data_IF_160777802713
#
_entry.id   IF_160777802713
#
_cell.length_a   1.000
_cell.length_b   1.000
_cell.length_c   1.000
_cell.angle_alpha   90.00
_cell.angle_beta   90.00
_cell.angle_gamma   90.00
#
_symmetry.space_group_name_H-M   'P 1'
#
loop_
_entity.id
_entity.type
_entity.pdbx_description
1 polymer ?
#
# COMPACT_ATOMS: atom_id res chain seq x y z
N UNK A 1 -9.47 32.52 14.37
CA UNK A 1 -10.46 31.50 14.71
C UNK A 1 -9.18 30.37 15.76
N UNK A 2 -9.17 30.25 16.91
CA UNK A 2 -7.86 29.32 17.45
C UNK A 2 -9.01 28.29 16.85
N UNK A 3 -7.75 27.35 16.11
CA UNK A 3 -7.78 25.68 15.85
C UNK A 3 -7.00 25.32 16.77
N UNK A 4 -8.42 25.06 17.61
CA UNK A 4 -7.14 24.00 19.05
C UNK A 4 -6.82 22.64 17.82
N UNK A 5 -5.92 22.53 17.81
CA UNK A 5 -5.42 21.08 17.29
C UNK A 5 -6.38 20.12 17.55
N UNK A 6 -6.72 19.42 16.95
CA UNK A 6 -7.53 18.08 17.57
C UNK A 6 -6.41 16.86 17.69
N UNK A 7 -6.81 16.39 18.99
CA UNK A 7 -5.45 15.23 19.73
C UNK A 7 -5.73 14.04 18.69
N UNK A 8 -4.29 13.80 18.48
CA UNK A 8 -3.78 12.73 17.53
C UNK A 8 -4.63 11.39 18.66
N UNK A 9 -5.05 10.60 17.96
CA UNK A 9 -5.74 8.83 18.19
C UNK A 9 -5.15 8.52 16.90
N UNK A 10 -4.59 8.07 16.00
CA UNK A 10 -4.30 6.95 14.69
C UNK A 10 -3.58 7.24 14.41
N UNK A 11 -2.55 6.56 14.90
CA UNK A 11 -1.14 6.27 12.98
C UNK A 11 -1.37 5.43 12.36
N UNK A 12 -1.20 6.27 10.99
CA UNK A 12 -1.45 5.72 9.79
C UNK A 12 0.31 5.32 9.39
N UNK A 13 1.07 4.32 9.00
CA UNK A 13 1.77 4.43 7.99
C UNK A 13 2.00 3.59 6.57
N UNK A 14 2.75 4.04 5.75
CA UNK A 14 2.91 2.91 4.72
C UNK A 14 4.25 2.14 5.41
N UNK A 15 4.78 1.34 4.78
CA UNK A 15 5.68 0.19 4.67
C UNK A 15 6.39 0.15 4.22
N UNK A 16 6.79 -0.22 2.77
CA UNK A 16 8.24 0.11 2.46
C UNK A 16 8.68 1.55 1.91
N UNK A 17 9.61 1.71 2.45
CA UNK A 17 10.32 3.00 1.93
C UNK A 17 9.82 4.20 3.29
N UNK A 18 9.11 3.28 4.16
CA UNK A 18 7.93 4.22 5.04
C UNK A 18 8.67 3.58 6.58
N UNK A 19 8.21 2.84 6.95
CA UNK A 19 8.21 2.09 8.08
C UNK A 19 9.39 0.74 8.32
N UNK A 20 9.60 0.29 7.07
CA UNK A 20 10.32 -0.88 7.12
C UNK A 20 11.70 0.07 6.67
N UNK A 21 12.80 -0.28 7.28
CA UNK A 21 14.39 -0.04 7.11
C UNK A 21 14.73 -0.49 5.31
N UNK A 22 15.63 -0.50 5.03
CA UNK A 22 16.16 -0.73 3.77
C UNK A 22 16.51 -2.02 3.21
N UNK A 23 16.38 -2.30 4.63
CA UNK A 23 16.86 -4.05 4.45
C UNK A 23 15.33 -5.01 4.47
N UNK A 24 14.39 -4.24 4.37
CA UNK A 24 13.03 -4.69 4.57
C UNK A 24 12.44 -5.13 5.77
N UNK A 25 12.89 -4.73 7.01
CA UNK A 25 12.62 -4.65 8.34
C UNK A 25 12.42 -3.80 9.03
N UNK A 26 11.35 -4.11 10.37
CA UNK A 26 11.16 -2.90 11.14
C UNK A 26 12.16 -3.39 12.44
N UNK A 27 12.92 -1.99 12.87
CA UNK A 27 14.24 -2.04 13.33
C UNK A 27 13.56 -1.92 14.91
N UNK A 28 14.45 -2.72 15.93
CA UNK A 28 13.92 -3.09 17.15
C UNK A 28 13.65 -1.53 18.22
N UNK A 29 14.02 -0.28 17.11
CA UNK A 29 13.89 0.85 17.50
C UNK A 29 12.54 1.28 17.25
N UNK A 30 12.07 1.05 16.30
CA UNK A 30 10.69 1.08 15.57
C UNK A 30 10.02 0.66 16.24
N UNK A 31 9.77 -0.63 16.15
CA UNK A 31 9.19 -1.67 17.39
C UNK A 31 8.42 -1.04 18.93
N UNK A 32 9.79 -0.72 19.59
CA UNK A 32 9.42 -0.47 21.02
C UNK A 32 8.88 0.81 20.65
N UNK A 33 8.90 2.26 19.88
CA UNK A 33 8.19 3.10 19.94
C UNK A 33 6.40 2.85 19.22
N UNK A 34 6.48 1.84 18.73
CA UNK A 34 5.30 0.93 18.38
C UNK A 34 4.23 0.51 19.57
N UNK A 35 5.17 0.12 20.14
CA UNK A 35 4.75 -0.47 21.52
C UNK A 35 3.95 0.25 22.37
N UNK A 36 4.79 1.40 22.47
CA UNK A 36 4.84 2.65 23.98
C UNK A 36 3.59 3.39 23.15
N UNK A 37 3.08 3.39 22.18
CA UNK A 37 2.12 4.27 21.37
C UNK A 37 1.03 3.13 21.62
N UNK A 38 1.15 2.23 21.16
CA UNK A 38 -0.01 0.98 21.92
C UNK A 38 -0.59 1.01 23.31
N UNK A 39 0.51 1.19 24.21
CA UNK A 39 0.23 1.29 25.24
C UNK A 39 -0.38 2.21 25.68
N UNK A 40 -0.58 3.20 25.51
CA UNK A 40 -0.74 4.73 25.51
C UNK A 40 -2.50 4.89 24.37
N UNK A 41 -2.71 3.67 24.16
CA UNK A 41 -4.25 3.46 23.65
C UNK A 41 -4.10 4.16 21.89
N UNK A 42 -2.95 4.51 21.24
CA UNK A 42 -3.04 4.87 19.77
C UNK A 42 -3.53 3.40 19.14
N UNK A 43 -4.57 3.91 18.16
CA UNK A 43 -4.89 3.10 16.74
C UNK A 43 -3.47 2.92 15.98
N UNK A 44 -3.06 1.79 15.15
CA UNK A 44 -2.16 1.90 14.49
C UNK A 44 -2.65 1.07 13.41
N UNK A 45 -2.45 1.81 11.73
CA UNK A 45 -3.22 1.42 10.95
C UNK A 45 -1.74 1.17 9.88
N UNK A 46 -1.82 0.35 9.35
CA UNK A 46 -0.64 -0.01 8.05
C UNK A 46 -1.20 -0.05 6.75
N UNK A 47 -0.84 0.82 6.05
CA UNK A 47 -1.16 0.64 4.43
C UNK A 47 0.15 0.35 3.19
N UNK A 48 -0.43 -0.29 2.49
CA UNK A 48 0.88 -0.62 1.85
C UNK A 48 0.26 -1.66 0.27
N UNK A 49 0.99 -1.14 -0.31
CA UNK A 49 0.85 -2.03 -1.95
C UNK A 49 0.88 -3.32 -1.78
N UNK A 50 1.88 -3.95 -0.49
CA UNK A 50 1.96 -5.57 -0.84
C UNK A 50 0.38 -6.39 -0.46
N UNK A 51 0.73 -7.20 -0.89
CA UNK A 51 -0.28 -8.38 -0.60
C UNK A 51 -0.19 -8.66 0.99
N UNK A 52 -1.92 -8.85 1.59
CA UNK A 52 -1.85 -9.12 2.74
C UNK A 52 -0.97 -10.57 3.23
N UNK A 53 -1.01 -11.34 3.14
CA UNK A 53 0.13 -12.45 3.17
C UNK A 53 1.57 -12.30 3.72
N UNK A 54 2.17 -11.55 2.45
CA UNK A 54 3.53 -11.04 2.69
C UNK A 54 2.67 -9.99 3.79
N UNK A 55 2.54 -8.75 4.00
CA UNK A 55 2.57 -8.40 4.71
C UNK A 55 2.54 -8.36 6.17
N UNK A 56 1.50 -9.35 6.21
CA UNK A 56 1.38 -9.94 7.26
C UNK A 56 2.54 -10.57 8.51
N UNK A 57 3.61 -11.31 7.90
CA UNK A 57 4.50 -11.36 8.43
C UNK A 57 5.35 -10.69 8.94
N UNK A 58 5.76 -9.73 8.71
CA UNK A 58 6.16 -8.29 8.72
C UNK A 58 5.85 -7.55 9.78
N UNK A 59 4.55 -6.85 9.43
CA UNK A 59 3.68 -6.42 10.36
C UNK A 59 3.36 -7.18 11.86
N UNK A 60 3.38 -8.55 12.14
CA UNK A 60 3.50 -9.43 13.11
C UNK A 60 4.59 -9.12 14.44
N UNK A 61 5.79 -8.79 13.33
CA UNK A 61 6.69 -8.74 14.14
C UNK A 61 6.66 -7.24 15.33
N UNK A 62 5.82 -6.62 14.72
CA UNK A 62 5.75 -4.94 15.90
C UNK A 62 5.28 -5.72 17.19
N UNK A 63 4.31 -6.59 17.38
CA UNK A 63 4.32 -7.40 18.45
C UNK A 63 2.73 -6.07 18.81
N UNK A 64 2.24 -5.94 18.32
CA UNK A 64 0.94 -5.11 18.77
C UNK A 64 -0.29 -5.67 17.44
N UNK A 65 -1.72 -5.37 17.80
CA UNK A 65 -3.13 -5.29 17.46
C UNK A 65 -2.62 -3.91 16.36
N UNK A 66 -2.54 -4.11 15.13
CA UNK A 66 -2.73 -3.39 13.79
C UNK A 66 -4.19 -3.73 12.94
N UNK A 67 -4.53 -2.40 12.25
CA UNK A 67 -5.15 -2.79 11.05
C UNK A 67 -4.67 -2.76 10.06
N UNK A 68 -4.71 -3.78 8.82
CA UNK A 68 -3.65 -3.76 7.84
C UNK A 68 -4.60 -3.46 6.84
N UNK A 69 -4.51 -2.54 5.91
CA UNK A 69 -4.71 -1.86 4.45
C UNK A 69 -4.07 -2.51 3.67
N UNK A 70 -4.14 -3.67 2.65
CA UNK A 70 -3.02 -4.23 1.67
C UNK A 70 -3.67 -4.27 0.55
N UNK A 71 -2.84 -4.09 -0.22
CA UNK A 71 -3.34 -4.37 -1.90
C UNK A 71 -3.34 -3.26 -2.65
N UNK A 72 -3.08 -1.78 -1.99
CA UNK A 72 -3.09 -0.12 -2.03
C UNK A 72 -4.40 0.07 -1.71
N UNK A 73 -5.99 -0.87 -0.82
CA UNK A 73 -6.68 -0.34 -0.79
C UNK A 73 -7.80 -1.42 -0.93
N UNK A 74 -7.09 -2.36 -1.79
CA UNK A 74 -8.39 -3.58 -1.96
C UNK A 74 -9.12 -4.43 -1.14
N UNK A 75 -8.14 -4.64 0.34
CA UNK A 75 -8.03 -5.36 1.31
C UNK A 75 -8.09 -4.86 2.66
N UNK A 76 -8.60 -5.16 3.93
CA UNK A 76 -8.83 -4.48 4.87
C UNK A 76 -8.79 -5.50 5.90
N UNK A 77 -7.98 -5.93 6.83
CA UNK A 77 -7.63 -6.73 7.81
C UNK A 77 -7.91 -6.25 9.38
N UNK A 78 -8.51 -6.29 10.21
CA UNK A 78 -8.59 -6.21 11.30
C UNK A 78 -7.71 -6.59 12.36
N UNK A 79 -7.41 -6.15 13.73
CA UNK A 79 -6.30 -6.04 14.27
C UNK A 79 -5.95 -7.98 14.69
N UNK A 80 -7.87 -8.97 14.74
CA UNK A 80 -7.91 -10.16 15.16
C UNK A 80 -7.01 -10.54 13.50
N UNK A 81 -6.88 -10.00 12.70
CA UNK A 81 -6.87 -10.65 11.39
C UNK A 81 -7.74 -11.12 10.74
N UNK A 82 -8.69 -10.84 10.85
CA UNK A 82 -10.36 -11.06 10.32
C UNK A 82 -10.18 -10.37 8.99
N UNK A 83 -10.59 -10.48 7.83
CA UNK A 83 -10.97 -9.72 6.75
C UNK A 83 -12.48 -8.53 6.81
N UNK A 84 -12.25 -7.46 7.08
CA UNK A 84 -13.10 -6.51 6.95
C UNK A 84 -13.43 -6.52 5.50
N UNK A 85 -12.85 -6.21 4.61
CA UNK A 85 -13.28 -5.80 3.32
C UNK A 85 -12.70 -5.98 2.31
N UNK A 86 -13.44 -6.42 1.12
CA UNK A 86 -12.25 -7.36 -0.14
C UNK A 86 -13.20 -6.31 -1.64
N UNK A 87 -12.61 -5.98 -2.10
CA UNK A 87 -12.48 -5.56 -3.55
C UNK A 87 -11.93 -5.98 -4.57
N UNK A 88 -12.25 -6.60 -5.49
CA UNK A 88 -12.27 -7.22 -6.57
C UNK A 88 -12.33 -6.60 -8.46
N UNK A 89 -11.31 -6.28 -8.80
CA UNK A 89 -11.69 -5.68 -10.34
C UNK A 89 -12.66 -6.93 -10.57
N UNK A 90 -13.93 -6.93 -11.41
CA UNK A 90 -14.90 -7.69 -12.33
C UNK A 90 -14.11 -8.14 -12.97
N UNK A 91 -14.67 -9.79 -13.44
CA UNK A 91 -13.86 -10.11 -14.53
C UNK A 91 -14.78 -9.56 -15.80
N UNK A 92 -15.51 -9.55 -16.09
CA UNK A 92 -15.80 -8.32 -17.45
C UNK A 92 -14.55 -7.24 -17.78
N UNK A 93 -14.65 -6.62 -16.75
CA UNK A 93 -13.00 -5.55 -17.15
C UNK A 93 -11.46 -6.23 -17.29
N UNK A 94 -11.33 -7.21 -16.45
CA UNK A 94 -10.28 -7.88 -16.57
C UNK A 94 -10.48 -8.77 -18.08
N UNK A 95 -11.27 -9.64 -18.09
CA UNK A 95 -11.34 -9.71 -19.77
C UNK A 95 -11.22 -8.66 -20.83
N UNK A 96 -11.94 -7.87 -20.83
CA UNK A 96 -12.02 -6.18 -21.19
C UNK A 96 -10.22 -5.76 -21.65
N UNK A 97 -9.42 -5.98 -20.18
CA UNK A 97 -8.31 -5.63 -20.41
C UNK A 97 -7.16 -6.66 -21.04
N UNK A 98 -7.11 -8.02 -21.05
CA UNK A 98 -6.66 -9.08 -21.47
C UNK A 98 -7.32 -9.32 -22.76
N UNK A 99 -8.23 -8.50 -23.48
CA UNK A 99 -8.45 -8.93 -24.74
C UNK A 99 -7.84 -7.77 -25.63
N UNK A 100 -7.00 -7.19 -25.19
CA UNK A 100 -5.86 -5.79 -26.01
C UNK A 100 -4.98 -7.17 -26.69
N UNK A 101 -4.49 -7.03 -27.83
CA UNK A 101 -3.40 -7.27 -28.38
C UNK A 101 -1.90 -7.31 -27.96
N UNK A 102 -1.99 -8.29 -26.69
CA UNK A 102 -1.11 -8.36 -26.07
C UNK A 102 0.33 -9.14 -26.47
N UNK A 103 1.50 -8.46 -26.85
CA UNK A 103 2.60 -8.99 -26.86
C UNK A 103 2.73 -10.05 -26.56
N UNK A 104 3.63 -11.34 -27.20
CA UNK A 104 3.01 -12.68 -26.51
C UNK A 104 4.65 -12.85 -25.24
N UNK A 105 5.73 -11.95 -25.61
CA UNK A 105 6.67 -11.65 -25.07
C UNK A 105 6.61 -11.11 -23.32
N UNK A 106 5.09 -10.20 -23.81
CA UNK A 106 4.91 -9.60 -21.86
C UNK A 106 4.02 -10.59 -20.98
N UNK A 107 4.98 -10.76 -19.72
CA UNK A 107 4.27 -11.77 -18.72
C UNK A 107 3.46 -11.26 -18.42
N UNK A 108 2.02 -11.37 -18.43
CA UNK A 108 0.59 -11.32 -17.88
C UNK A 108 0.02 -12.12 -16.49
N UNK A 109 -0.53 -11.30 -15.44
CA UNK A 109 -0.75 -11.78 -14.18
C UNK A 109 -1.91 -11.28 -13.94
N UNK A 110 -2.69 -12.29 -13.20
CA UNK A 110 -3.83 -11.49 -12.49
C UNK A 110 -3.55 -12.51 -10.98
N UNK A 111 -3.39 -11.07 -10.02
CA UNK A 111 -3.08 -11.23 -8.79
C UNK A 111 -4.52 -11.59 -8.12
N UNK A 112 -4.82 -12.91 -7.89
CA UNK A 112 -5.87 -13.46 -6.83
C UNK A 112 -5.71 -13.42 -5.34
N UNK A 113 -6.49 -14.17 -4.57
CA UNK A 113 -6.63 -14.18 -2.99
C UNK A 113 -5.47 -15.07 -2.70
N UNK A 114 -6.00 -16.34 -3.17
CA UNK A 114 -4.55 -17.45 -2.86
C UNK A 114 -3.34 -17.54 -4.05
N UNK A 115 -3.43 -17.48 -5.26
CA UNK A 115 -3.15 -17.35 -6.61
C UNK A 115 -2.50 -16.68 -7.37
N UNK A 116 -1.21 -16.59 -8.10
CA UNK A 116 -0.75 -15.59 -9.14
C UNK A 116 -1.47 -16.73 -10.74
N UNK A 117 -2.02 -16.34 -11.20
CA UNK A 117 -1.96 -16.67 -12.55
C UNK A 117 -1.79 -15.97 -13.63
N UNK A 118 -0.50 -16.93 -14.21
CA UNK A 118 0.29 -15.87 -15.10
C UNK A 118 0.00 -16.97 -16.73
N UNK A 119 0.78 -16.10 -17.58
CA UNK A 119 0.47 -17.00 -19.15
C UNK A 119 2.13 -17.36 -19.11
N UNK A 120 2.92 -16.80 -18.59
CA UNK A 120 4.51 -17.51 -18.58
C UNK A 120 5.02 -17.36 -17.03
N UNK A 121 6.22 -18.55 -16.59
CA UNK A 121 7.04 -18.55 -15.60
C UNK A 121 7.74 -17.60 -15.55
N UNK A 122 8.28 -16.64 -14.98
CA UNK A 122 9.56 -15.87 -15.19
C UNK A 122 10.13 -15.76 -13.70
N UNK A 123 11.80 -16.10 -14.11
CA UNK A 123 12.57 -16.02 -13.13
C UNK A 123 12.69 -14.96 -11.83
N UNK A 124 13.00 -13.63 -13.19
CA UNK A 124 12.82 -12.75 -12.18
C UNK A 124 12.04 -11.85 -11.05
N UNK A 125 10.45 -12.13 -11.58
CA UNK A 125 9.74 -12.26 -10.94
C UNK A 125 9.28 -12.94 -9.86
N UNK A 126 10.00 -14.34 -10.14
CA UNK A 126 9.81 -15.20 -9.09
C UNK A 126 10.71 -15.16 -7.57
N UNK A 127 12.23 -14.17 -8.06
CA UNK A 127 12.76 -14.18 -7.27
C UNK A 127 12.44 -13.25 -6.10
N UNK A 128 11.18 -12.39 -6.50
CA UNK A 128 11.19 -11.38 -5.43
C UNK A 128 10.03 -12.10 -4.14
N UNK A 129 9.55 -13.46 -4.53
CA UNK A 129 9.36 -14.10 -3.30
C UNK A 129 10.31 -14.92 -2.50
N UNK A 130 10.94 -14.47 -1.53
CA UNK A 130 11.87 -15.47 -0.92
C UNK A 130 11.75 -16.82 -0.24
N UNK A 131 9.57 -16.44 0.40
CA UNK A 131 8.75 -17.10 1.32
C UNK A 131 7.45 -17.60 1.07
N UNK A 132 7.74 -18.86 0.20
CA UNK A 132 6.60 -19.38 -1.08
C UNK A 132 5.19 -19.63 -0.52
N UNK A 133 4.62 -18.69 0.06
CA UNK A 133 3.00 -18.86 0.71
C UNK A 133 2.46 -18.24 -0.50
N UNK A 134 2.84 -17.70 -1.50
CA UNK A 134 1.81 -17.36 -2.38
C UNK A 134 2.48 -17.67 -4.08
N UNK A 135 1.96 -18.91 -4.91
CA UNK A 135 2.77 -19.72 -5.75
C UNK A 135 2.20 -18.87 -7.07
N UNK A 136 3.18 -18.43 -8.46
CA UNK A 136 2.93 -18.11 -10.09
C UNK A 136 2.11 -19.89 -9.83
N UNK A 137 0.92 -19.58 -10.99
CA UNK A 137 0.42 -20.93 -11.28
C UNK A 137 0.16 -20.57 -13.28
N UNK A 138 0.88 -21.52 -13.81
CA UNK A 138 0.35 -20.88 -15.33
C UNK A 138 -1.03 -21.11 -15.55
N UNK A 139 -1.40 -20.74 -16.33
CA UNK A 139 -2.82 -20.15 -16.69
C UNK A 139 -2.85 -19.80 -18.59
N UNK A 140 -4.27 -20.86 -19.16
CA UNK A 140 -4.19 -20.37 -20.78
C UNK A 140 -5.95 -19.49 -20.34
N UNK A 141 -5.48 -17.96 -20.35
CA UNK A 141 -6.77 -17.00 -19.98
C UNK A 141 -7.54 -16.98 -20.88
N UNK A 142 -7.38 -18.16 -22.02
CA UNK A 142 -8.75 -18.54 -23.18
C UNK A 142 -9.71 -19.29 -22.26
N UNK A 143 -9.42 -19.80 -21.43
CA UNK A 143 -9.70 -21.42 -20.66
C UNK A 143 -10.41 -20.95 -19.07
N UNK A 144 -9.92 -19.83 -18.91
CA UNK A 144 -10.01 -19.27 -17.29
C UNK A 144 -11.93 -19.11 -17.36
N UNK A 145 -12.56 -19.32 -16.25
CA UNK A 145 -13.94 -19.13 -16.50
C UNK A 145 -13.91 -17.75 -15.08
N UNK A 146 -13.20 -17.71 -14.24
CA UNK A 146 -13.34 -16.68 -13.20
C UNK A 146 -12.09 -16.03 -13.11
N UNK A 147 -12.27 -13.97 -14.21
CA UNK A 147 -11.10 -13.68 -13.97
C UNK A 147 -11.02 -11.80 -13.13
N UNK A 148 -11.85 -12.36 -12.15
CA UNK A 148 -11.48 -11.89 -10.79
C UNK A 148 -10.61 -11.68 -10.49
N UNK A 149 -10.29 -9.99 -10.11
CA UNK A 149 -8.42 -10.36 -9.45
C UNK A 149 -8.20 -9.29 -8.57
N UNK A 150 -7.73 -8.96 -8.07
CA UNK A 150 -6.83 -8.10 -6.43
C UNK A 150 -6.40 -6.68 -7.76
N UNK A 151 -5.77 -6.97 -8.48
CA UNK A 151 -5.03 -6.36 -9.75
C UNK A 151 -4.07 -7.11 -10.65
N UNK A 152 -3.89 -6.43 -11.77
CA UNK A 152 -3.40 -6.94 -12.95
C UNK A 152 -2.51 -6.54 -13.26
N UNK A 153 -1.37 -7.30 -13.62
CA UNK A 153 0.40 -6.76 -13.86
C UNK A 153 0.96 -7.42 -14.97
N UNK A 154 1.49 -6.44 -15.81
CA UNK A 154 2.05 -6.47 -17.07
C UNK A 154 3.77 -6.43 -16.69
N UNK A 155 4.73 -7.44 -17.11
CA UNK A 155 5.87 -7.00 -17.10
C UNK A 155 6.37 -7.56 -18.09
N UNK A 156 7.78 -6.49 -18.73
CA UNK A 156 8.86 -6.60 -19.74
C UNK A 156 9.68 -5.40 -19.87
N UNK A 157 10.83 -5.97 -19.82
CA UNK A 157 12.33 -5.14 -20.10
C UNK A 157 12.25 -4.00 -20.67
N UNK A 158 11.33 -3.86 -22.12
CA UNK A 158 11.02 -2.58 -22.55
C UNK A 158 10.05 -2.32 -22.34
N UNK A 159 10.29 -0.80 -21.15
CA UNK A 159 9.30 0.37 -21.36
C UNK A 159 8.08 0.79 -22.05
N UNK A 160 8.85 0.77 -23.21
CA UNK A 160 7.49 1.41 -24.25
C UNK A 160 6.01 0.39 -24.32
N UNK A 161 6.49 -1.24 -24.63
CA UNK A 161 5.75 -1.80 -24.85
C UNK A 161 4.75 -1.93 -23.97
N UNK A 162 5.22 -1.96 -22.94
CA UNK A 162 4.02 -1.56 -21.43
C UNK A 162 3.80 -0.33 -21.35
N UNK A 163 3.95 0.74 -22.22
CA UNK A 163 3.27 2.13 -22.09
C UNK A 163 2.23 1.85 -23.18
N UNK A 164 3.02 1.52 -24.49
CA UNK A 164 1.69 1.11 -25.01
C UNK A 164 0.07 0.15 -25.26
N UNK A 165 0.84 -0.73 -24.24
CA UNK A 165 -0.37 -1.75 -23.89
C UNK A 165 -1.10 -0.78 -22.82
N UNK A 166 -0.63 -0.40 -22.00
CA UNK A 166 -1.69 0.52 -20.80
C UNK A 166 -2.27 1.39 -21.78
N UNK A 167 -2.20 2.27 -22.75
CA UNK A 167 -2.61 2.93 -24.01
C UNK A 167 -3.82 2.67 -23.95
N UNK A 168 -3.48 0.95 -24.75
CA UNK A 168 -4.89 0.23 -25.37
C UNK A 168 -5.90 -0.28 -24.55
N UNK A 169 -5.31 -0.71 -22.92
CA UNK A 169 -6.18 -0.77 -22.16
C UNK A 169 -7.20 0.49 -21.74
N UNK A 170 -6.50 1.69 -21.23
CA UNK A 170 -7.15 2.55 -20.88
C UNK A 170 -7.92 2.98 -21.62
N UNK A 171 -7.97 2.87 -23.12
CA UNK A 171 -8.95 3.28 -23.90
C UNK A 171 -10.39 2.81 -24.86
N UNK A 172 -10.53 2.03 -23.79
CA UNK A 172 -11.51 0.99 -23.04
C UNK A 172 -11.79 1.21 -21.79
N UNK A 173 -11.03 1.33 -20.60
CA UNK A 173 -11.51 1.15 -19.59
C UNK A 173 -10.77 1.78 -18.56
N UNK A 174 -10.55 3.47 -18.98
CA UNK A 174 -10.20 4.70 -18.37
C UNK A 174 -10.84 5.03 -17.14
N UNK A 175 -12.74 4.43 -17.30
CA UNK A 175 -13.10 5.25 -16.33
C UNK A 175 -13.21 4.06 -15.09
N UNK A 176 -13.18 2.79 -15.12
CA UNK A 176 -13.32 2.04 -14.25
C UNK A 176 -11.92 1.47 -13.63
N UNK A 177 -10.54 1.54 -14.62
CA UNK A 177 -9.30 1.14 -14.09
C UNK A 177 -8.82 2.34 -14.39
N UNK A 178 -7.86 2.50 -12.98
CA UNK A 178 -6.69 3.32 -12.79
C UNK A 178 -4.95 2.02 -13.02
N UNK A 179 -4.11 3.07 -13.28
CA UNK A 179 -2.71 2.50 -13.48
C UNK A 179 -1.52 3.11 -12.55
N UNK A 180 -0.59 2.18 -12.36
CA UNK A 180 0.46 2.99 -11.59
C UNK A 180 1.84 1.88 -12.26
N UNK A 181 3.14 2.72 -12.52
CA UNK A 181 4.45 1.71 -12.82
C UNK A 181 4.59 1.19 -11.42
N UNK A 182 5.22 0.37 -10.60
CA UNK A 182 5.53 0.43 -9.73
C UNK A 182 7.20 -0.11 -9.77
N UNK A 183 7.85 0.04 -10.88
CA UNK A 183 8.83 -0.59 -11.51
C UNK A 183 8.94 0.48 -12.99
N UNK A 184 9.98 0.50 -13.85
CA UNK A 184 9.59 1.02 -15.11
C UNK A 184 9.21 -0.42 -16.09
N UNK A 185 9.44 -1.92 -15.54
CA UNK A 185 9.56 -2.68 -15.94
C UNK A 185 8.04 -3.14 -15.61
N UNK A 186 7.44 -2.92 -14.44
CA UNK A 186 6.47 -3.43 -13.88
C UNK A 186 5.21 -2.69 -14.12
N UNK A 187 4.09 -2.74 -15.02
CA UNK A 187 2.44 -1.81 -15.04
C UNK A 187 1.86 -2.86 -14.58
N UNK A 188 1.15 -2.23 -13.37
CA UNK A 188 -0.35 -2.46 -12.83
C UNK A 188 -1.24 -1.70 -12.99
N UNK A 189 -2.41 -2.53 -13.09
CA UNK A 189 -3.57 -1.66 -12.62
C UNK A 189 -4.66 -2.33 -12.07
N UNK A 190 -5.19 -1.55 -11.12
CA UNK A 190 -6.23 -1.70 -10.00
C UNK A 190 -7.49 -1.24 -10.22
N UNK A 191 -8.74 -1.49 -9.92
CA UNK A 191 -10.03 -0.69 -9.58
C UNK A 191 -9.68 0.86 -9.18
N UNK A 192 -9.69 1.74 -10.09
CA UNK A 192 -10.39 3.22 -9.59
C UNK A 192 -10.63 3.38 -8.45
N UNK A 193 -11.72 2.80 -7.74
CA UNK A 193 -12.07 2.86 -6.64
C UNK A 193 -11.50 2.50 -5.35
N UNK A 194 -10.21 1.73 -5.93
CA UNK A 194 -9.04 1.16 -4.84
C UNK A 194 -8.42 2.40 -4.66
N UNK A 195 -7.91 2.78 -3.28
CA UNK A 195 -7.00 3.80 -3.25
C UNK A 195 -6.65 3.05 -1.11
N UNK A 196 -5.60 3.77 -1.03
CA UNK A 196 -5.62 3.50 0.94
C UNK A 196 -5.84 4.82 1.21
N UNK A 197 -6.36 5.86 0.99
CA UNK A 197 -7.13 6.78 1.60
C UNK A 197 -8.47 6.18 1.99
N UNK A 198 -8.82 5.61 0.74
CA UNK A 198 -10.52 5.60 0.81
C UNK A 198 -10.52 3.82 1.98
N UNK A 199 -9.87 2.89 1.74
CA UNK A 199 -9.68 2.08 2.71
C UNK A 199 -9.72 2.44 3.84
N UNK A 200 -8.66 3.10 4.47
CA UNK A 200 -8.47 3.71 5.60
C UNK A 200 -9.93 4.86 6.05
N UNK A 201 -10.37 5.23 5.06
CA UNK A 201 -11.73 5.80 6.05
C UNK A 201 -12.66 4.90 6.45
N UNK A 202 -12.71 4.11 5.65
CA UNK A 202 -13.54 2.93 6.37
C UNK A 202 -13.32 2.45 7.61
N UNK A 203 -11.90 2.09 7.76
CA UNK A 203 -11.31 1.92 9.11
C UNK A 203 -11.68 2.86 10.06
N UNK A 204 -10.89 4.58 9.73
CA UNK A 204 -11.58 5.40 10.72
C UNK A 204 -13.61 5.39 11.12
N UNK A 205 -13.74 4.68 9.98
CA UNK A 205 -15.48 5.22 10.17
C UNK A 205 -16.10 3.43 11.23
N UNK A 206 -15.03 2.65 11.37
CA UNK A 206 -15.61 1.42 12.24
C UNK A 206 -15.18 2.19 13.68
N UNK A 207 -14.24 2.95 14.11
CA UNK A 207 -13.43 3.11 15.04
C UNK A 207 -14.06 4.96 15.64
N UNK A 208 -15.20 5.26 14.46
CA UNK A 208 -15.98 6.47 14.73
C UNK A 208 -14.71 7.60 15.09
N UNK A 209 -13.69 7.61 14.11
CA UNK A 209 -12.65 8.59 13.94
C UNK A 209 -12.62 9.51 12.71
N UNK A 210 -11.91 10.50 12.64
CA UNK A 210 -11.35 10.73 11.54
C UNK A 210 -10.30 11.61 10.98
N UNK A 211 -9.88 11.52 9.88
CA UNK A 211 -8.66 12.00 9.45
C UNK A 211 -7.64 12.99 10.13
N UNK A 212 -8.33 13.99 10.74
CA UNK A 212 -8.23 15.07 11.88
C UNK A 212 -7.67 14.85 12.59
N UNK A 213 -7.65 13.54 13.25
CA UNK A 213 -7.12 12.83 14.66
C UNK A 213 -6.58 11.97 14.30
N UNK A 214 -6.36 11.66 13.12
CA UNK A 214 -4.62 10.84 12.29
C UNK A 214 -3.84 11.56 12.22
N UNK A 215 -2.36 10.48 12.25
CA UNK A 215 -1.02 11.02 12.14
C UNK A 215 -0.66 10.13 10.89
N UNK A 216 0.14 10.55 10.04
CA UNK A 216 0.17 9.75 8.42
C UNK A 216 1.51 10.07 7.96
N UNK A 217 2.09 8.64 7.95
CA UNK A 217 3.48 8.56 7.14
C UNK A 217 3.74 7.96 5.80
N UNK A 218 4.39 8.43 4.81
CA UNK A 218 4.57 7.64 3.62
C UNK A 218 5.34 8.67 2.83
N UNK A 219 5.77 7.90 1.55
CA UNK A 219 6.92 8.15 0.58
C UNK A 219 6.41 7.99 -1.05
N UNK A 220 5.36 6.87 -1.36
CA UNK A 220 4.77 6.96 -2.43
C UNK A 220 4.41 7.49 -2.99
N UNK A 221 4.03 7.93 -4.46
CA UNK A 221 2.24 8.67 -5.15
C UNK A 221 1.03 7.99 -4.44
N UNK A 222 1.02 6.57 -4.06
CA UNK A 222 -0.17 5.87 -3.99
C UNK A 222 -0.36 6.30 -2.42
N UNK A 223 0.56 6.93 -2.04
CA UNK A 223 -0.50 7.75 -0.49
C UNK A 223 -0.27 9.26 -0.23
N UNK A 224 -0.68 9.92 -1.83
CA UNK A 224 -0.33 11.20 -1.92
C UNK A 224 -2.13 11.61 -1.46
N UNK A 225 -2.95 10.69 -1.99
CA UNK A 225 -4.74 11.04 -0.93
C UNK A 225 -4.31 10.74 0.06
N UNK A 226 -3.87 10.08 1.36
CA UNK A 226 -3.58 9.60 2.40
C UNK A 226 -3.23 10.67 3.35
N UNK A 227 -2.00 11.56 2.58
CA UNK A 227 -1.48 12.06 3.18
C UNK A 227 -1.78 13.53 3.17
N UNK A 228 -2.87 14.09 1.82
CA UNK A 228 -3.94 14.93 1.80
C UNK A 228 -4.78 14.96 2.44
N UNK A 229 -5.65 14.08 2.89
CA UNK A 229 -6.37 13.97 3.42
C UNK A 229 -6.07 13.88 5.30
N UNK A 230 -5.39 13.46 6.04
CA UNK A 230 -5.17 13.56 7.04
C UNK A 230 -4.36 14.80 7.98
N UNK A 231 -4.99 15.35 9.22
CA UNK A 231 -4.48 16.29 9.87
C UNK A 231 -3.20 16.79 10.12
N UNK A 232 -2.77 15.84 10.36
CA UNK A 232 -0.91 15.67 10.54
C UNK A 232 -0.50 14.77 9.65
N UNK A 233 0.13 15.02 8.02
CA UNK A 233 0.75 14.17 7.34
C UNK A 233 2.33 14.62 7.20
N UNK A 234 3.28 13.95 7.24
CA UNK A 234 4.92 13.98 7.44
C UNK A 234 5.32 12.81 5.89
N UNK A 235 6.23 13.55 5.02
CA UNK A 235 6.64 13.47 3.47
C UNK A 235 8.05 12.52 4.18
N UNK A 236 8.29 11.12 4.18
CA UNK A 236 9.66 10.57 4.41
C UNK A 236 10.64 11.45 3.81
N UNK A 237 12.40 11.52 4.09
CA UNK A 237 13.07 11.65 3.62
C UNK A 237 13.40 11.17 2.20
N UNK A 238 13.11 10.19 1.84
CA UNK A 238 13.56 9.52 0.87
C UNK A 238 12.61 9.50 0.01
N UNK A 239 11.73 10.31 -0.33
CA UNK A 239 10.62 10.08 -0.90
C UNK A 239 11.01 10.68 -2.31
N UNK A 240 10.06 10.26 -3.42
CA UNK A 240 10.49 10.99 -4.63
C UNK A 240 9.89 12.64 -5.02
N UNK A 241 10.81 13.07 -5.93
CA UNK A 241 10.67 14.75 -5.92
C UNK A 241 9.30 15.37 -6.53
N UNK A 242 8.24 13.70 -6.86
CA UNK A 242 7.06 14.60 -7.76
C UNK A 242 5.97 14.61 -6.30
N UNK A 243 6.05 13.02 -5.48
CA UNK A 243 5.20 13.46 -4.53
C UNK A 243 5.32 15.12 -3.59
N UNK A 244 7.07 14.96 -3.10
CA UNK A 244 7.00 16.32 -2.68
C UNK A 244 6.92 17.60 -2.84
N UNK A 245 6.49 17.78 -4.56
CA UNK A 245 6.12 18.70 -5.43
C UNK A 245 4.69 18.73 -5.25
N UNK A 246 3.75 17.97 -4.57
CA UNK A 246 2.28 18.03 -5.17
C UNK A 246 1.95 17.80 -3.69
N UNK A 247 2.61 18.32 -2.55
CA UNK A 247 2.29 18.07 -1.22
C UNK A 247 3.66 19.10 -0.51
N UNK A 248 3.93 20.20 -1.15
CA UNK A 248 4.93 21.03 -0.72
C UNK A 248 4.85 22.25 0.45
N UNK A 249 3.74 21.93 1.18
CA UNK A 249 3.04 22.37 2.68
C UNK A 249 3.32 21.24 3.47
N UNK A 250 3.87 19.94 3.24
CA UNK A 250 3.86 18.99 4.51
C UNK A 250 5.07 18.92 4.72
N UNK A 251 5.77 18.83 6.14
CA UNK A 251 6.99 18.76 6.39
C UNK A 251 7.35 17.40 5.99
N UNK A 252 9.10 17.32 5.66
CA UNK A 252 9.20 16.22 5.27
C UNK A 252 10.63 15.96 6.57
N UNK A 253 10.30 14.15 6.93
CA UNK A 253 11.29 14.08 7.96
C UNK A 253 12.39 13.02 7.47
N UNK A 254 12.97 12.67 8.21
CA UNK A 254 14.27 12.08 8.15
C UNK A 254 13.63 10.57 7.47
N UNK A 255 14.91 9.63 6.90
CA UNK A 255 14.59 8.46 5.93
C UNK A 255 14.54 7.55 6.75
N UNK A 256 13.75 6.88 5.98
CA UNK A 256 13.15 5.02 6.46
C UNK A 256 14.53 4.37 7.00
N UNK A 257 15.79 4.78 6.54
CA UNK A 257 17.15 4.28 7.10
C UNK A 257 17.37 4.49 8.48
N UNK A 258 16.82 5.90 8.56
CA UNK A 258 16.99 6.66 10.32
C UNK A 258 16.26 6.50 10.99
N UNK A 259 15.22 5.22 10.68
CA UNK A 259 13.85 5.45 11.62
C UNK A 259 13.31 6.50 11.63
N UNK A 260 12.93 6.98 10.42
CA UNK A 260 12.09 8.34 10.89
C UNK A 260 11.31 8.80 11.16
N UNK A 261 10.30 7.79 11.02
CA UNK A 261 8.49 7.39 11.09
C UNK A 261 8.86 7.36 12.99
N UNK A 262 9.62 6.54 13.37
CA UNK A 262 9.91 5.54 14.65
C UNK A 262 10.52 7.32 15.72
N UNK A 263 11.65 7.65 15.08
CA UNK A 263 11.79 9.09 16.07
C UNK A 263 11.35 10.35 16.39
N UNK A 264 10.34 10.20 14.93
CA UNK A 264 9.58 11.57 14.73
C UNK A 264 8.12 11.35 16.23
N UNK A 265 7.48 9.71 15.98
CA UNK A 265 6.79 10.16 16.72
C UNK A 265 7.26 10.10 18.73
N UNK A 266 8.86 9.47 18.73
CA UNK A 266 9.04 9.49 20.15
C UNK A 266 9.15 10.77 20.42
N UNK A 267 9.91 11.65 19.51
CA UNK A 267 9.87 12.97 20.01
C UNK A 267 8.85 13.85 20.02
N UNK A 268 7.57 13.73 19.29
CA UNK A 268 6.59 14.95 18.65
C UNK A 268 5.56 14.38 19.33
N UNK A 269 5.25 12.75 19.25
CA UNK A 269 3.72 12.13 19.83
C UNK A 269 4.14 11.71 21.60
N UNK A 270 4.72 10.97 21.59
CA UNK A 270 5.47 10.73 22.79
C UNK A 270 5.81 11.44 23.87
N UNK A 271 7.00 12.21 23.41
CA UNK A 271 7.92 13.33 24.20
C UNK A 271 7.01 14.26 24.81
N UNK A 272 5.54 14.72 24.19
CA UNK A 272 5.13 14.91 24.96
C UNK A 272 4.49 15.00 26.35
N UNK A 273 4.15 13.35 26.68
CA UNK A 273 4.05 13.23 27.73
C UNK A 273 5.15 12.63 28.78
N UNK A 274 5.95 13.16 29.23
CA UNK A 274 6.86 13.37 30.63
C UNK A 274 7.45 15.07 30.51
N UNK A 275 6.92 16.06 31.77
CA UNK A 275 7.21 15.51 33.20
C UNK A 275 6.23 16.03 33.53
N UNK A 276 5.07 15.21 34.33
CA UNK A 276 4.65 16.03 35.54
C UNK A 276 5.48 15.21 36.63
N UNK A 277 6.67 15.36 37.61
CA UNK A 277 7.08 14.71 38.67
C UNK A 277 6.19 15.71 39.54
#
# INVERSE_FOLDING_TARGET
MNSESKKIKVIITDLDGTLLNPDHKISSYTKSVFQELHNQKYLVIVATGRHHLDAMGIIDTLGIPVYLVSSNGARIHSPEKKELFAFDIESEVVKSALSADIDPEITTVLFKENVWLTNRMSEKLNAFQADLVYHPELVDYSKLEDYTAIKIFFTHDNHEKLVALKDVILSKNSDVLHHAFSLPNCLEFMDKSVDKSVAIAKVLELENITFDEAISFGDGFNDLKMLSSTGKALIMGNAPQNLKNELPHLEVIATNREDGVAKYLSENVLGKISVTV
#
